data_IF_972135352918
#
_entry.id   IF_972135352918
#
_cell.length_a   1.000
_cell.length_b   1.000
_cell.length_c   1.000
_cell.angle_alpha   90.00
_cell.angle_beta   90.00
_cell.angle_gamma   90.00
#
_symmetry.space_group_name_H-M   'P 1'
#
loop_
_entity.id
_entity.type
_entity.pdbx_description
1 polymer ?
#
# COMPACT_ATOMS: atom_id res chain seq x y z
N UNK A 1 -39.54 -26.62 35.35
CA UNK A 1 -39.37 -27.12 37.11
C UNK A 1 -38.38 -25.97 36.77
N UNK A 2 -38.88 -25.03 37.72
CA UNK A 2 -38.96 -24.18 38.52
C UNK A 2 -37.11 -23.73 39.29
N UNK A 3 -37.21 -22.64 39.67
CA UNK A 3 -37.20 -21.95 40.81
C UNK A 3 -35.92 -21.16 40.88
N UNK A 4 -35.39 -19.99 41.14
CA UNK A 4 -35.78 -19.01 42.55
C UNK A 4 -35.29 -17.89 41.87
N UNK A 5 -35.67 -16.62 42.10
CA UNK A 5 -35.61 -15.36 42.54
C UNK A 5 -35.04 -15.44 43.94
N UNK A 6 -33.95 -14.57 44.09
CA UNK A 6 -34.07 -13.80 45.59
C UNK A 6 -33.49 -12.17 45.62
N UNK A 7 -34.16 -11.86 45.66
CA UNK A 7 -33.94 -10.26 46.27
C UNK A 7 -33.20 -10.15 47.76
N UNK A 8 -32.28 -9.26 47.63
CA UNK A 8 -31.96 -8.85 48.66
C UNK A 8 -32.14 -7.24 48.74
N UNK A 9 -33.14 -6.15 49.71
CA UNK A 9 -32.83 -4.81 49.60
C UNK A 9 -32.22 -4.79 50.88
N UNK A 10 -31.42 -4.28 51.41
CA UNK A 10 -31.61 -3.48 52.98
C UNK A 10 -30.66 -2.29 52.97
N UNK A 11 -31.39 -0.84 53.31
CA UNK A 11 -30.93 0.46 53.67
C UNK A 11 -29.99 0.70 54.76
N UNK A 12 -29.22 1.56 54.77
CA UNK A 12 -28.64 2.29 55.38
C UNK A 12 -28.21 3.60 55.39
N UNK A 13 -28.88 4.53 55.98
CA UNK A 13 -29.01 6.13 55.58
C UNK A 13 -27.60 6.37 56.74
N UNK A 14 -27.11 7.65 56.18
CA UNK A 14 -25.79 8.13 57.25
C UNK A 14 -25.82 9.49 56.50
N UNK A 15 -26.32 10.37 57.64
CA UNK A 15 -25.88 11.88 57.10
C UNK A 15 -24.29 12.05 57.45
N UNK A 16 -23.43 12.22 57.04
CA UNK A 16 -22.46 13.27 56.87
C UNK A 16 -22.38 14.36 55.67
N UNK A 17 -22.19 15.91 56.96
CA UNK A 17 -22.05 17.00 56.44
C UNK A 17 -20.73 16.94 56.30
N UNK A 18 -19.90 17.32 55.17
CA UNK A 18 -18.94 17.80 55.11
C UNK A 18 -18.67 19.10 54.58
N UNK A 19 -17.19 20.07 54.97
CA UNK A 19 -17.20 21.14 54.53
C UNK A 19 -16.86 21.21 52.89
N UNK A 20 -17.43 22.66 52.67
CA UNK A 20 -17.21 23.13 51.08
C UNK A 20 -15.05 23.37 51.02
N UNK A 21 -14.83 22.64 50.46
CA UNK A 21 -12.75 23.22 50.19
C UNK A 21 -12.97 23.79 48.82
N UNK A 22 -12.80 24.87 48.90
CA UNK A 22 -12.06 25.60 47.42
C UNK A 22 -11.09 25.02 46.80
N UNK A 23 -11.25 23.63 46.02
CA UNK A 23 -9.95 23.41 45.36
C UNK A 23 -10.24 23.56 43.63
N UNK A 24 -8.74 24.51 43.72
CA UNK A 24 -8.77 25.55 42.49
C UNK A 24 -8.47 24.03 41.03
N UNK A 25 -10.19 24.31 40.13
CA UNK A 25 -9.83 23.40 39.02
C UNK A 25 -8.56 24.33 38.21
N UNK A 26 -7.49 23.66 38.27
CA UNK A 26 -6.42 23.99 37.37
C UNK A 26 -6.77 23.28 36.19
N UNK A 27 -7.08 23.92 35.02
CA UNK A 27 -7.70 23.70 33.84
C UNK A 27 -6.12 22.76 33.10
N UNK A 28 -6.16 21.76 33.04
CA UNK A 28 -4.83 20.85 32.02
C UNK A 28 -5.06 22.02 30.28
N UNK A 29 -3.83 22.27 29.77
CA UNK A 29 -3.62 22.91 28.99
C UNK A 29 -4.53 21.95 27.98
N UNK A 30 -5.76 22.41 26.59
CA UNK A 30 -6.34 21.30 25.71
C UNK A 30 -4.78 21.32 24.93
N UNK A 31 -3.94 20.28 24.58
CA UNK A 31 -3.74 20.17 23.69
C UNK A 31 -3.99 20.46 21.64
N UNK A 32 -3.77 21.16 21.66
CA UNK A 32 -4.54 22.13 20.06
C UNK A 32 -3.84 20.81 19.41
N UNK A 33 -4.53 20.00 19.30
CA UNK A 33 -4.53 18.92 17.67
C UNK A 33 -4.44 19.85 16.74
N UNK A 34 -2.93 19.98 15.95
CA UNK A 34 -3.28 20.64 14.82
C UNK A 34 -4.38 19.92 13.64
N UNK A 35 -5.25 20.82 13.22
CA UNK A 35 -6.02 20.58 12.37
C UNK A 35 -5.76 20.54 10.76
N UNK A 36 -5.16 19.66 10.60
CA UNK A 36 -4.62 18.87 9.70
C UNK A 36 -6.06 18.37 9.01
N UNK A 37 -6.46 18.98 7.75
CA UNK A 37 -7.59 18.19 7.27
C UNK A 37 -7.07 17.16 6.96
N UNK A 38 -8.26 16.20 7.10
CA UNK A 38 -8.00 14.84 6.37
C UNK A 38 -7.54 14.75 5.11
N UNK A 39 -6.44 14.03 4.37
CA UNK A 39 -5.81 14.27 3.13
C UNK A 39 -7.02 13.80 2.26
N UNK A 40 -6.95 14.73 1.06
CA UNK A 40 -8.33 14.50 0.43
C UNK A 40 -8.55 13.48 -0.55
N UNK A 41 -6.95 12.88 -0.71
CA UNK A 41 -6.72 11.34 -1.90
C UNK A 41 -5.77 10.34 -0.88
N UNK A 42 -6.36 9.12 -0.69
CA UNK A 42 -5.53 8.22 -0.47
C UNK A 42 -5.43 7.22 -1.21
N UNK A 43 -3.57 7.32 -1.29
CA UNK A 43 -2.95 6.34 -2.23
C UNK A 43 -2.45 5.13 -1.60
N UNK A 44 -3.15 3.72 -2.29
CA UNK A 44 -2.47 2.84 -1.73
C UNK A 44 -1.71 1.72 -2.59
N UNK A 45 0.11 1.74 -2.44
CA UNK A 45 0.60 0.88 -2.94
C UNK A 45 0.60 -0.33 -2.82
N UNK A 46 0.26 -1.17 -3.28
CA UNK A 46 0.56 -2.47 -3.54
C UNK A 46 1.80 -3.32 -4.26
N UNK A 47 2.71 -3.21 -3.74
CA UNK A 47 3.85 -3.82 -3.96
C UNK A 47 4.52 -4.76 -3.46
N UNK A 48 5.95 -4.89 -4.23
CA UNK A 48 6.84 -6.15 -3.66
C UNK A 48 8.41 -5.41 -3.13
N UNK A 49 9.54 -6.32 -3.43
CA UNK A 49 11.04 -5.59 -2.86
C UNK A 49 10.80 -3.97 -3.38
N UNK A 50 10.80 -3.93 -4.62
CA UNK A 50 10.93 -2.81 -5.21
C UNK A 50 10.26 -1.27 -4.43
N UNK A 51 8.74 -1.46 -3.98
CA UNK A 51 8.18 -0.73 -3.49
C UNK A 51 8.40 -0.56 -2.04
N UNK A 52 9.08 -1.75 -1.57
CA UNK A 52 9.16 -1.67 -0.08
C UNK A 52 10.37 -1.71 0.66
N UNK A 53 11.60 -0.68 -0.07
CA UNK A 53 11.88 -0.54 0.48
C UNK A 53 13.49 -1.37 1.07
N UNK A 54 13.40 -2.67 0.37
CA UNK A 54 14.59 -3.86 0.36
C UNK A 54 16.11 -3.17 0.06
N UNK A 55 16.59 -3.42 1.03
CA UNK A 55 17.79 -3.12 1.27
C UNK A 55 18.40 -1.31 0.82
N UNK A 56 17.25 -0.49 1.00
CA UNK A 56 17.82 1.13 1.42
C UNK A 56 17.65 1.03 2.82
N UNK A 57 17.53 2.28 3.03
CA UNK A 57 17.24 3.34 4.27
C UNK A 57 15.73 3.67 4.31
N UNK A 58 15.06 3.19 5.43
CA UNK A 58 14.17 4.02 5.05
C UNK A 58 13.78 5.13 4.68
N UNK A 59 12.29 5.34 4.18
CA UNK A 59 12.42 6.59 3.30
C UNK A 59 13.01 7.27 2.75
N UNK A 60 14.04 6.06 1.64
CA UNK A 60 14.83 6.49 0.75
C UNK A 60 14.20 5.74 -0.77
N UNK A 61 13.01 5.04 -0.30
CA UNK A 61 12.39 4.44 -2.03
C UNK A 61 11.49 5.19 -2.39
N UNK A 62 11.01 5.29 -3.93
CA UNK A 62 10.35 6.15 -4.73
C UNK A 62 9.41 6.34 -3.92
N UNK A 63 8.24 4.85 -3.23
CA UNK A 63 7.28 5.42 -2.67
C UNK A 63 6.94 6.84 -1.55
N UNK A 64 8.37 6.53 -0.63
CA UNK A 64 8.73 7.82 0.17
C UNK A 64 9.00 9.07 -0.65
N UNK A 65 9.62 9.23 -2.01
CA UNK A 65 9.88 9.95 -2.83
C UNK A 65 8.82 11.12 -3.52
N UNK A 66 7.58 9.82 -3.97
CA UNK A 66 6.46 10.41 -4.00
C UNK A 66 5.72 10.53 -3.37
N UNK A 67 5.81 10.71 -2.03
CA UNK A 67 4.74 10.89 -0.60
C UNK A 67 5.51 12.65 -0.38
N UNK A 68 6.91 12.80 -0.72
CA UNK A 68 7.58 13.77 -0.60
C UNK A 68 7.45 15.21 -1.86
N UNK A 69 7.51 14.38 -2.95
CA UNK A 69 7.28 15.32 -3.82
C UNK A 69 5.48 16.10 -4.27
N UNK A 70 4.61 14.85 -3.39
CA UNK A 70 2.70 15.87 -3.74
C UNK A 70 2.76 16.30 -2.52
N UNK A 71 3.99 16.39 -1.22
CA UNK A 71 3.67 17.37 -0.52
C UNK A 71 4.19 18.83 -0.89
N UNK A 72 5.70 18.54 -1.39
CA UNK A 72 5.87 19.65 -2.03
C UNK A 72 4.71 19.86 -3.17
N UNK A 73 4.26 19.31 -4.24
CA UNK A 73 3.35 20.30 -5.34
C UNK A 73 1.97 20.37 -4.42
N UNK A 74 2.16 20.99 -3.34
CA UNK A 74 0.81 20.74 -2.29
C UNK A 74 -0.47 19.92 -2.54
N UNK A 75 -0.20 18.65 -3.22
CA UNK A 75 -1.20 17.57 -3.53
C UNK A 75 -2.04 17.56 -1.83
N UNK A 76 -2.78 17.29 -1.86
CA UNK A 76 -3.33 16.68 -0.36
C UNK A 76 -3.55 15.06 -0.55
N UNK A 77 -2.64 14.59 -0.56
CA UNK A 77 -2.68 13.02 -0.54
C UNK A 77 -1.51 12.61 0.46
N UNK A 78 -2.37 11.30 1.11
CA UNK A 78 -1.34 10.69 1.75
C UNK A 78 -1.08 8.76 0.76
N UNK A 79 0.25 8.53 1.08
CA UNK A 79 0.28 6.91 0.62
C UNK A 79 0.21 6.49 1.60
N UNK A 80 -0.35 5.41 1.32
CA UNK A 80 -0.39 3.64 1.89
C UNK A 80 0.56 2.61 1.18
N UNK A 81 2.02 2.64 1.82
CA UNK A 81 2.85 1.72 1.63
C UNK A 81 2.25 0.50 1.94
N UNK A 82 1.95 -0.45 1.31
CA UNK A 82 1.61 -1.76 1.69
C UNK A 82 2.29 -3.13 0.98
N UNK A 83 3.21 -2.59 0.42
CA UNK A 83 4.20 -3.61 -0.21
C UNK A 83 4.89 -4.52 0.60
N UNK A 84 5.46 -5.58 -0.03
CA UNK A 84 5.92 -6.91 1.19
C UNK A 84 7.05 -7.22 0.04
N UNK A 85 8.35 -7.39 0.63
CA UNK A 85 9.56 -8.06 -0.48
C UNK A 85 8.90 -9.53 -0.49
N UNK A 86 9.04 -9.59 -2.05
CA UNK A 86 9.35 -10.87 -2.47
C UNK A 86 7.52 -11.39 -2.82
N UNK A 87 6.75 -10.35 -2.74
CA UNK A 87 5.44 -10.81 -2.81
C UNK A 87 4.93 -11.05 -4.70
N UNK A 88 4.38 -12.04 -4.57
CA UNK A 88 3.76 -12.43 -5.95
C UNK A 88 2.51 -11.64 -6.15
N UNK A 89 1.89 -11.44 -7.45
CA UNK A 89 0.31 -11.17 -7.89
C UNK A 89 -0.33 -11.79 -7.34
N UNK A 90 -0.59 -13.24 -6.56
CA UNK A 90 -1.27 -14.06 -5.99
C UNK A 90 -1.67 -13.43 -4.10
N UNK A 91 -0.14 -13.44 -3.61
CA UNK A 91 0.01 -12.55 -2.53
C UNK A 91 -0.66 -11.48 -2.41
N UNK A 92 -0.53 -10.10 -3.55
CA UNK A 92 -0.92 -9.20 -3.54
C UNK A 92 -2.73 -9.26 -3.74
N UNK A 93 -3.10 -10.66 -4.63
CA UNK A 93 -4.72 -10.43 -4.63
C UNK A 93 -5.45 -11.38 -3.47
N UNK A 94 -4.25 -11.75 -2.61
CA UNK A 94 -5.43 -12.27 -1.49
C UNK A 94 -5.01 -11.04 -0.35
N UNK A 95 -4.28 -10.36 -0.07
CA UNK A 95 -4.42 -9.38 0.93
C UNK A 95 -5.46 -8.10 0.72
N UNK A 96 -5.40 -7.73 -0.58
CA UNK A 96 -6.12 -6.48 -1.52
C UNK A 96 -7.89 -6.38 -0.73
N UNK A 97 -8.42 -6.78 -0.48
CA UNK A 97 -9.62 -7.12 -0.23
C UNK A 97 -9.35 -6.20 1.08
N UNK A 98 -8.96 -6.97 2.11
CA UNK A 98 -8.55 -6.43 3.60
C UNK A 98 -7.90 -4.83 3.73
N UNK A 99 -7.51 -4.88 2.13
CA UNK A 99 -6.39 -3.30 2.32
C UNK A 99 -7.72 -2.47 1.64
N UNK A 100 -8.34 -2.54 1.06
CA UNK A 100 -9.48 -1.89 0.29
C UNK A 100 -10.21 -1.30 1.50
N UNK A 101 -11.11 -2.51 2.33
CA UNK A 101 -11.70 -1.95 3.36
C UNK A 101 -10.91 -1.21 4.79
N UNK A 102 -9.97 -1.29 4.99
CA UNK A 102 -9.73 -1.19 5.81
C UNK A 102 -9.17 0.76 5.36
N UNK A 103 -8.34 1.10 4.07
CA UNK A 103 -8.15 2.64 3.78
C UNK A 103 -8.60 2.94 2.74
N UNK A 104 -10.16 2.54 2.42
CA UNK A 104 -10.85 3.27 1.40
C UNK A 104 -9.88 3.74 0.00
N UNK A 105 -9.06 3.29 -0.11
CA UNK A 105 -7.94 4.36 -1.50
C UNK A 105 -8.85 4.78 -2.07
N UNK A 106 -8.90 6.09 -2.79
CA UNK A 106 -9.22 6.73 -3.89
C UNK A 106 -8.31 6.86 -4.86
N UNK A 107 -6.94 5.84 -5.21
CA UNK A 107 -5.95 5.55 -6.24
C UNK A 107 -5.40 4.18 -5.17
N UNK A 108 -5.23 3.03 -6.46
CA UNK A 108 -4.29 1.97 -6.33
C UNK A 108 -3.90 1.94 -7.01
N UNK A 109 -2.18 1.74 -6.94
CA UNK A 109 -1.10 1.15 -7.37
C UNK A 109 -0.67 -0.18 -7.48
N UNK A 110 -0.75 -0.72 -8.57
CA UNK A 110 -0.46 -2.20 -8.20
C UNK A 110 1.04 -2.66 -9.08
N UNK A 111 2.26 -3.04 -7.87
CA UNK A 111 3.23 -2.83 -8.88
C UNK A 111 4.01 -4.34 -8.36
N UNK A 112 3.32 -5.22 -8.80
CA UNK A 112 3.60 -6.90 -8.96
C UNK A 112 3.73 -7.69 -9.82
N UNK A 113 4.27 -8.42 -10.36
CA UNK A 113 4.36 -9.52 -11.07
C UNK A 113 6.18 -10.05 -11.79
N UNK A 114 6.67 -9.15 -10.98
CA UNK A 114 7.89 -9.08 -11.05
C UNK A 114 8.35 -10.72 -10.55
N UNK A 115 8.21 -10.88 -9.28
CA UNK A 115 8.24 -12.20 -8.52
C UNK A 115 8.05 -13.11 -8.89
N UNK A 116 6.66 -13.53 -9.85
CA UNK A 116 5.83 -14.55 -10.44
C UNK A 116 6.60 -14.74 -11.58
N UNK A 117 7.75 -14.02 -12.51
CA UNK A 117 8.46 -14.25 -13.63
C UNK A 117 9.61 -14.80 -13.09
N UNK A 118 10.40 -14.11 -11.74
CA UNK A 118 11.31 -14.86 -11.21
C UNK A 118 11.20 -16.37 -10.76
N UNK A 119 10.57 -16.56 -10.67
CA UNK A 119 9.92 -17.82 -10.31
C UNK A 119 9.02 -19.06 -11.31
N UNK A 120 9.50 -18.08 -12.31
CA UNK A 120 8.76 -19.17 -13.26
C UNK A 120 7.39 -19.38 -13.10
N UNK A 121 6.30 -19.21 -12.75
CA UNK A 121 4.99 -19.11 -12.82
C UNK A 121 3.95 -18.86 -13.70
N UNK A 122 3.11 -19.60 -14.19
CA UNK A 122 2.44 -18.93 -15.67
C UNK A 122 1.85 -17.77 -15.54
N UNK A 123 1.92 -17.44 -16.82
CA UNK A 123 1.61 -16.05 -17.02
C UNK A 123 0.53 -15.47 -17.20
N UNK A 124 -0.36 -16.49 -17.47
CA UNK A 124 -1.64 -16.36 -17.92
C UNK A 124 -2.39 -16.06 -15.89
N UNK A 125 -1.73 -16.86 -15.14
CA UNK A 125 -2.29 -16.69 -13.24
C UNK A 125 -1.60 -15.31 -13.28
N UNK A 126 -0.28 -14.62 -13.27
CA UNK A 126 -0.20 -13.21 -13.24
C UNK A 126 -0.84 -12.38 -14.06
N UNK A 127 -1.22 -12.41 -15.17
CA UNK A 127 -2.59 -11.86 -15.74
C UNK A 127 -3.75 -11.53 -15.03
N UNK A 128 -4.34 -12.67 -15.14
CA UNK A 128 -5.50 -12.96 -14.37
C UNK A 128 -5.52 -12.50 -12.61
N UNK A 129 -4.73 -12.84 -12.21
CA UNK A 129 -4.29 -12.01 -10.34
C UNK A 129 -4.12 -10.04 -10.27
N UNK A 130 -3.76 -9.93 -11.90
CA UNK A 130 -3.27 -8.44 -11.54
C UNK A 130 -4.81 -7.77 -11.98
N UNK A 131 -5.31 -8.46 -13.22
CA UNK A 131 -7.08 -7.96 -13.62
C UNK A 131 -7.81 -8.31 -12.47
N UNK A 132 -7.71 -8.86 -11.46
CA UNK A 132 -8.86 -9.22 -10.33
C UNK A 132 -9.08 -8.49 -9.52
N UNK A 133 -7.01 -7.90 -9.26
CA UNK A 133 -7.08 -6.89 -8.42
C UNK A 133 -7.12 -5.38 -8.69
N UNK A 134 -7.40 -5.00 -10.05
CA UNK A 134 -7.43 -4.20 -10.66
C UNK A 134 -8.85 -4.11 -10.80
N UNK A 135 -9.81 -4.62 -10.91
CA UNK A 135 -11.26 -4.87 -10.96
C UNK A 135 -11.34 -4.56 -9.63
N UNK A 136 -11.20 -5.37 -8.79
CA UNK A 136 -11.62 -5.15 -7.26
C UNK A 136 -11.26 -3.72 -6.75
N UNK A 137 -10.18 -3.36 -6.77
CA UNK A 137 -10.19 -1.76 -6.39
C UNK A 137 -10.77 -0.92 -7.62
N UNK A 138 -11.27 -1.13 -8.93
CA UNK A 138 -12.08 0.12 -9.52
C UNK A 138 -13.43 -0.23 -9.11
N UNK A 139 -13.94 -1.25 -8.18
CA UNK A 139 -15.43 -2.14 -7.59
C UNK A 139 -15.28 -0.89 -6.12
N UNK A 140 -14.33 -0.75 -5.46
CA UNK A 140 -13.90 0.28 -4.72
C UNK A 140 -13.76 2.04 -4.99
N UNK A 141 -14.19 2.31 -5.91
CA UNK A 141 -14.49 3.50 -6.21
C UNK A 141 -12.94 3.95 -6.32
N UNK A 142 -11.65 2.88 -6.70
CA UNK A 142 -10.88 3.60 -6.61
C UNK A 142 -10.07 3.92 -8.00
N UNK A 143 -9.39 4.81 -8.48
CA UNK A 143 -8.34 5.01 -9.25
C UNK A 143 -7.52 4.13 -9.68
N UNK A 144 -7.26 3.52 -10.43
CA UNK A 144 -6.11 1.61 -10.62
C UNK A 144 -4.75 2.58 -11.49
N UNK A 145 -3.67 2.42 -11.02
CA UNK A 145 -2.15 2.41 -11.88
C UNK A 145 -1.78 1.23 -11.83
N UNK A 146 -1.66 0.45 -13.11
CA UNK A 146 -0.96 -0.57 -13.29
C UNK A 146 0.58 -0.38 -13.35
N UNK A 147 1.11 -0.77 -12.54
CA UNK A 147 3.17 -0.83 -13.09
C UNK A 147 3.53 -1.59 -13.66
N UNK A 148 4.11 -1.38 -15.16
CA UNK A 148 4.68 -2.69 -15.98
C UNK A 148 6.17 -3.01 -15.24
N UNK A 149 6.43 -4.96 -16.06
CA UNK A 149 7.95 -5.01 -15.36
C UNK A 149 8.35 -5.55 -16.51
N UNK A 150 9.92 -5.48 -16.87
CA UNK A 150 10.31 -5.88 -17.78
C UNK A 150 11.01 -7.41 -17.37
N UNK A 151 11.35 -8.55 -17.68
CA UNK A 151 12.61 -9.64 -17.94
C UNK A 151 13.56 -9.30 -18.60
N UNK A 152 14.98 -9.61 -18.03
CA UNK A 152 15.97 -9.61 -18.96
C UNK A 152 16.07 -10.39 -20.27
N UNK A 153 16.84 -10.16 -21.25
CA UNK A 153 16.58 -10.91 -21.97
C UNK A 153 16.84 -12.58 -22.30
N UNK A 154 17.66 -13.07 -21.44
CA UNK A 154 17.89 -14.51 -20.82
C UNK A 154 16.92 -15.17 -20.53
N UNK A 155 15.52 -14.61 -20.53
CA UNK A 155 14.43 -15.46 -20.32
C UNK A 155 13.38 -15.85 -21.41
N UNK A 156 14.61 -15.92 -23.02
CA UNK A 156 13.43 -15.68 -24.36
C UNK A 156 12.49 -14.56 -24.67
N UNK A 157 13.24 -14.70 -26.00
CA UNK A 157 12.27 -13.17 -26.52
C UNK A 157 10.43 -13.42 -26.22
N UNK A 158 9.85 -14.34 -26.57
CA UNK A 158 9.08 -15.08 -26.33
C UNK A 158 8.12 -14.56 -25.29
N UNK A 159 8.75 -15.13 -23.76
CA UNK A 159 8.31 -14.86 -22.67
C UNK A 159 8.57 -13.73 -22.37
N UNK A 160 9.51 -13.01 -22.70
CA UNK A 160 9.52 -10.90 -22.38
C UNK A 160 8.47 -10.61 -22.66
N UNK A 161 8.69 -10.60 -24.18
CA UNK A 161 7.40 -9.87 -24.98
C UNK A 161 6.33 -10.69 -24.36
N UNK A 162 5.76 -11.28 -23.88
CA UNK A 162 4.27 -12.03 -22.83
C UNK A 162 4.25 -11.44 -22.30
N UNK A 163 5.28 -11.32 -20.87
CA UNK A 163 5.34 -10.94 -19.91
C UNK A 163 5.01 -9.20 -19.80
N UNK A 164 5.85 -8.71 -20.72
CA UNK A 164 5.75 -6.78 -20.87
C UNK A 164 4.15 -6.39 -21.18
N UNK A 165 3.84 -7.63 -22.28
CA UNK A 165 2.47 -7.11 -22.40
C UNK A 165 1.44 -7.90 -21.92
N UNK A 166 1.15 -8.20 -21.01
CA UNK A 166 0.45 -9.14 -20.12
C UNK A 166 -0.13 -7.82 -19.34
N UNK A 167 0.60 -6.56 -18.68
CA UNK A 167 0.38 -5.23 -18.08
C UNK A 167 -0.52 -4.26 -18.90
N UNK A 168 0.09 -4.46 -20.12
CA UNK A 168 -0.80 -3.44 -21.16
C UNK A 168 -2.23 -4.15 -21.23
N UNK A 169 -2.38 -5.38 -21.78
CA UNK A 169 -4.01 -5.94 -21.73
C UNK A 169 -4.30 -5.69 -20.43
N UNK A 170 -4.02 -5.99 -19.33
CA UNK A 170 -4.97 -5.73 -17.82
C UNK A 170 -5.31 -4.06 -17.92
N UNK A 171 -4.60 -3.48 -17.73
CA UNK A 171 -4.18 -1.91 -17.99
C UNK A 171 -5.44 -1.33 -19.48
N UNK A 172 -5.60 -1.97 -20.36
CA UNK A 172 -6.39 -1.54 -21.66
C UNK A 172 -8.02 -2.06 -21.31
N UNK A 173 -7.71 -3.62 -20.48
CA UNK A 173 -9.21 -4.17 -20.31
C UNK A 173 -10.39 -3.51 -19.30
N UNK A 174 -9.32 -3.07 -18.73
CA UNK A 174 -10.27 -2.45 -17.29
C UNK A 174 -10.10 -0.76 -17.58
N UNK A 175 -9.38 -0.19 -18.48
CA UNK A 175 -9.40 1.30 -18.46
C UNK A 175 -8.61 1.79 -17.30
N UNK A 176 -7.55 1.14 -16.80
CA UNK A 176 -6.40 1.35 -15.72
C UNK A 176 -5.25 2.53 -16.27
N UNK A 177 -4.74 3.40 -15.58
CA UNK A 177 -3.82 3.97 -16.22
C UNK A 177 -2.46 2.89 -15.98
N UNK A 178 -1.58 3.05 -16.93
CA UNK A 178 -0.44 2.28 -17.07
C UNK A 178 0.85 3.00 -17.01
N UNK A 179 1.89 2.69 -16.09
CA UNK A 179 3.24 2.56 -16.73
C UNK A 179 3.58 1.48 -17.20
N UNK A 180 4.34 1.61 -18.27
CA UNK A 180 4.83 0.58 -18.95
C UNK A 180 6.16 -0.12 -18.51
N UNK A 181 6.91 0.89 -17.93
CA UNK A 181 8.25 0.08 -17.76
C UNK A 181 8.78 0.46 -16.48
N UNK A 182 8.50 0.02 -15.52
CA UNK A 182 8.62 0.77 -14.00
C UNK A 182 10.04 1.44 -14.12
N UNK A 183 10.93 0.32 -14.42
CA UNK A 183 12.46 0.39 -14.48
C UNK A 183 13.44 1.77 -15.43
N UNK A 184 12.74 2.27 -16.12
CA UNK A 184 12.54 2.84 -17.42
C UNK A 184 13.77 3.90 -16.86
N UNK A 185 14.67 3.61 -17.75
CA UNK A 185 16.06 4.74 -17.02
C UNK A 185 17.11 4.34 -16.29
N UNK A 186 17.04 3.02 -15.41
CA UNK A 186 17.56 2.35 -14.73
C UNK A 186 17.82 1.32 -15.14
N UNK A 187 17.03 0.11 -15.81
CA UNK A 187 17.78 -1.20 -16.02
C UNK A 187 17.78 -0.90 -17.35
N UNK A 188 17.06 -0.26 -18.16
CA UNK A 188 17.74 0.06 -20.34
C UNK A 188 18.63 1.06 -20.41
N UNK A 189 19.54 1.01 -19.22
CA UNK A 189 21.11 1.84 -19.53
C UNK A 189 22.19 1.52 -20.10
N UNK A 190 23.18 1.85 -20.26
CA UNK A 190 24.35 1.24 -20.16
C UNK A 190 24.99 0.77 -19.18
N UNK A 191 25.58 -0.05 -18.29
CA UNK A 191 26.09 -0.07 -17.15
C UNK A 191 25.24 -0.35 -16.44
N UNK A 192 23.60 -0.68 -16.56
CA UNK A 192 22.71 -0.60 -15.76
C UNK A 192 23.16 -1.96 -14.52
N UNK A 193 23.67 -2.69 -14.50
CA UNK A 193 24.14 -3.45 -13.09
C UNK A 193 24.88 -2.74 -11.98
N UNK A 194 25.30 -1.18 -11.87
CA UNK A 194 25.73 -0.62 -11.12
C UNK A 194 24.54 0.28 -10.66
N UNK A 195 23.24 0.41 -10.74
CA UNK A 195 22.79 1.01 -10.41
C UNK A 195 21.59 0.33 -9.60
N UNK A 196 21.76 -1.31 -9.63
CA UNK A 196 21.28 -2.35 -8.43
C UNK A 196 22.14 -2.66 -7.83
N UNK A 197 21.90 -3.65 -6.50
CA UNK A 197 21.95 -3.73 -5.05
C UNK A 197 22.87 -5.46 -5.85
N UNK A 198 23.38 -5.73 -4.50
CA UNK A 198 24.24 -7.20 -5.05
C UNK A 198 23.40 -8.39 -5.92
N UNK A 199 21.96 -8.37 -5.43
CA UNK A 199 20.79 -9.07 -6.22
C UNK A 199 20.71 -8.85 -7.32
N UNK A 200 20.95 -8.15 -8.09
CA UNK A 200 20.73 -7.36 -9.66
C UNK A 200 19.55 -7.39 -10.13
N UNK A 201 18.44 -7.49 -8.79
CA UNK A 201 16.88 -7.51 -8.79
C UNK A 201 16.39 -6.09 -8.58
N UNK A 202 16.90 -5.38 -7.19
CA UNK A 202 16.20 -4.06 -6.96
C UNK A 202 17.31 -3.20 -6.72
N UNK A 203 16.90 -2.03 -7.64
CA UNK A 203 18.02 -0.61 -7.79
C UNK A 203 18.15 -0.19 -6.01
N UNK A 204 19.40 0.23 -6.49
CA UNK A 204 20.01 1.01 -5.32
C UNK A 204 19.61 2.06 -4.88
N UNK A 205 20.39 3.18 -3.53
CA UNK A 205 19.50 4.15 -3.75
C UNK A 205 19.80 5.51 -4.21
N UNK A 206 21.00 5.71 -5.13
CA UNK A 206 21.38 6.35 -6.31
C UNK A 206 20.10 6.38 -7.45
N UNK A 207 19.09 5.31 -7.64
CA UNK A 207 18.19 5.83 -8.60
C UNK A 207 16.72 4.75 -8.26
N UNK A 208 16.49 5.87 -7.14
CA UNK A 208 15.28 5.79 -6.89
C UNK A 208 14.47 7.02 -7.10
#
# INVERSE_FOLDING_TARGET
MNVAKRHFLTHCSLLGTFLIGCGGLSALPALAQSGDKPPKYTVLVVGDSLSAEYGLARGTGWVALLQARLAEEKKPAQIINASISGDTTSGGRSRLPALLLRYQPSHVILELGGNDALRGLDLRMTEANLAAMTQAALQADAQVTVVGMQVPPNYGTAYARDFSQLFERVAKQHKAALVPFFLKGVADVPDAVRLFQADRIDPNEQDQ
#
